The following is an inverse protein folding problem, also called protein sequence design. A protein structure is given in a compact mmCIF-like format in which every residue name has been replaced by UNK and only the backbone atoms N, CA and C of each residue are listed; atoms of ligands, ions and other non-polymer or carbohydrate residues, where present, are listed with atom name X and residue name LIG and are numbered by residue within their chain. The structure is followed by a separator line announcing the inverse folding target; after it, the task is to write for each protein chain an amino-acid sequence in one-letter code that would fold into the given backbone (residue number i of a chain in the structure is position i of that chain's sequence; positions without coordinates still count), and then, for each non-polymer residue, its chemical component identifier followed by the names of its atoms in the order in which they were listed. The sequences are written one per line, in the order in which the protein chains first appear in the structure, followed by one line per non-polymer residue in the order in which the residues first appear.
data_IF_613225354030
#
_entry.id   IF_613225354030
#
_cell.length_a   1.000
_cell.length_b   1.000
_cell.length_c   1.000
_cell.angle_alpha   90.00
_cell.angle_beta   90.00
_cell.angle_gamma   90.00
#
_symmetry.space_group_name_H-M   'P 1'
#
loop_
_entity.id
_entity.type
_entity.pdbx_description
1 polymer ?
#
# COMPACT_ATOMS: atom_id res chain seq x y z
N UNK A 1 -37.25 14.57 -22.00
CA UNK A 1 -36.99 13.46 -22.24
C UNK A 1 -36.03 13.64 -23.66
N UNK A 2 -35.61 15.00 -23.87
CA UNK A 2 -33.90 15.30 -24.36
C UNK A 2 -32.93 15.01 -23.27
N UNK A 3 -32.68 15.22 -21.98
CA UNK A 3 -31.92 15.30 -21.05
C UNK A 3 -30.71 13.41 -21.00
N UNK A 4 -32.03 12.74 -21.31
CA UNK A 4 -31.24 11.50 -21.10
C UNK A 4 -30.22 11.22 -22.31
N UNK A 5 -30.38 11.82 -23.23
CA UNK A 5 -29.52 11.90 -24.34
C UNK A 5 -28.09 12.81 -24.29
N UNK A 6 -28.06 13.64 -23.31
CA UNK A 6 -27.25 14.66 -23.58
C UNK A 6 -25.89 14.33 -21.86
N UNK A 7 -26.69 13.66 -21.34
CA UNK A 7 -26.22 12.85 -19.76
C UNK A 7 -25.63 11.47 -20.01
N UNK A 8 -23.91 11.54 -20.37
CA UNK A 8 -23.93 10.03 -19.91
C UNK A 8 -23.32 9.53 -18.46
N UNK A 9 -25.17 8.35 -18.37
CA UNK A 9 -25.67 8.22 -17.06
C UNK A 9 -24.63 7.84 -16.61
N UNK A 10 -23.80 8.72 -15.51
CA UNK A 10 -22.18 8.04 -14.85
C UNK A 10 -22.86 7.12 -13.99
N UNK A 11 -24.40 7.22 -12.94
CA UNK A 11 -24.62 6.32 -12.06
C UNK A 11 -25.30 5.30 -12.12
N UNK A 12 -25.70 4.90 -13.69
CA UNK A 12 -26.16 3.66 -14.14
C UNK A 12 -24.64 2.70 -14.42
N UNK A 13 -23.53 3.32 -14.22
CA UNK A 13 -22.41 2.36 -14.47
C UNK A 13 -21.78 2.19 -13.14
N UNK A 14 -21.87 2.20 -12.21
CA UNK A 14 -21.23 2.26 -11.01
C UNK A 14 -21.80 0.80 -10.30
N UNK A 15 -20.99 -0.06 -9.90
CA UNK A 15 -21.04 -1.11 -8.90
C UNK A 15 -21.54 -1.40 -7.81
N UNK A 16 -23.08 -0.21 -7.49
CA UNK A 16 -23.55 0.30 -6.39
C UNK A 16 -23.37 -0.96 -5.38
N UNK A 17 -23.55 -2.19 -5.51
CA UNK A 17 -24.12 -3.27 -4.75
C UNK A 17 -22.52 -4.06 -4.05
N UNK A 18 -21.09 -3.24 -4.35
CA UNK A 18 -19.54 -3.35 -4.35
C UNK A 18 -19.09 -2.46 -2.94
N UNK A 19 -20.31 -1.23 -3.18
CA UNK A 19 -19.69 0.16 -2.03
C UNK A 19 -19.08 1.03 -3.22
N UNK A 20 -19.09 0.67 -5.01
CA UNK A 20 -18.14 1.59 -5.60
C UNK A 20 -18.69 3.08 -5.36
N UNK A 21 -18.54 4.27 -4.82
CA UNK A 21 -18.61 5.15 -4.71
C UNK A 21 -17.81 6.75 -5.91
N UNK A 22 -18.17 7.56 -6.71
CA UNK A 22 -17.59 8.46 -7.34
C UNK A 22 -17.00 9.29 -6.39
N UNK A 23 -15.81 9.73 -6.49
CA UNK A 23 -14.48 10.64 -5.92
C UNK A 23 -14.94 11.60 -6.63
N UNK A 24 -15.01 11.45 -7.71
CA UNK A 24 -14.75 13.02 -8.55
C UNK A 24 -15.12 12.55 -9.76
N UNK A 25 -15.46 13.39 -10.46
CA UNK A 25 -16.63 13.33 -11.68
C UNK A 25 -15.74 14.73 -12.64
N UNK A 26 -15.08 14.20 -14.09
CA UNK A 26 -14.09 15.18 -14.65
C UNK A 26 -14.88 15.48 -15.88
N UNK A 27 -15.09 16.86 -16.08
CA UNK A 27 -15.89 17.54 -17.47
C UNK A 27 -14.49 17.99 -18.02
N UNK A 28 -14.83 18.12 -19.43
CA UNK A 28 -14.08 18.60 -20.17
C UNK A 28 -13.75 20.20 -19.79
N UNK A 29 -12.80 21.03 -20.13
CA UNK A 29 -12.51 22.41 -19.56
C UNK A 29 -13.40 23.06 -21.14
N UNK A 30 -13.86 23.89 -20.31
CA UNK A 30 -14.34 24.77 -21.21
C UNK A 30 -13.38 25.37 -22.59
N UNK A 31 -11.91 25.28 -22.43
CA UNK A 31 -11.20 25.68 -23.73
C UNK A 31 -11.28 24.77 -24.96
N UNK A 32 -11.50 23.27 -24.38
CA UNK A 32 -12.20 22.34 -25.44
C UNK A 32 -13.28 22.52 -26.42
N UNK A 33 -14.15 23.40 -25.65
CA UNK A 33 -15.24 24.09 -26.56
C UNK A 33 -14.69 25.17 -27.46
N UNK A 34 -13.53 26.00 -27.25
CA UNK A 34 -13.05 26.90 -28.15
C UNK A 34 -12.83 26.36 -29.65
N UNK A 35 -12.39 25.35 -29.95
CA UNK A 35 -11.99 24.45 -31.53
C UNK A 35 -13.47 24.57 -32.40
N UNK A 36 -14.66 23.92 -31.58
CA UNK A 36 -15.85 23.60 -32.63
C UNK A 36 -16.92 25.23 -32.25
N UNK A 37 -16.21 26.05 -31.67
CA UNK A 37 -16.89 27.30 -31.48
C UNK A 37 -16.83 27.94 -32.83
N UNK A 38 -15.10 27.94 -32.86
CA UNK A 38 -14.53 28.74 -34.15
C UNK A 38 -15.09 28.23 -35.15
N UNK A 39 -15.60 26.41 -35.20
CA UNK A 39 -15.64 26.05 -36.55
C UNK A 39 -17.49 26.39 -36.82
N UNK A 40 -18.23 26.58 -35.88
CA UNK A 40 -19.22 26.94 -36.17
C UNK A 40 -19.44 28.52 -37.05
N UNK A 41 -18.35 29.53 -35.89
CA UNK A 41 -18.82 30.97 -36.33
C UNK A 41 -17.75 30.64 -38.10
N UNK A 42 -17.33 29.95 -38.39
CA UNK A 42 -16.39 30.21 -39.52
C UNK A 42 -17.73 29.28 -40.29
N UNK A 43 -18.02 28.63 -40.19
CA UNK A 43 -19.72 27.84 -40.97
C UNK A 43 -20.88 29.11 -41.04
N UNK A 44 -20.61 29.65 -40.04
CA UNK A 44 -22.45 30.73 -39.95
C UNK A 44 -21.36 31.90 -40.90
N UNK A 45 -20.43 32.44 -40.82
CA UNK A 45 -19.85 33.53 -41.78
C UNK A 45 -20.04 33.41 -43.06
N UNK A 46 -19.80 32.00 -43.20
CA UNK A 46 -19.45 31.63 -44.67
C UNK A 46 -21.26 31.62 -45.26
N UNK A 47 -22.37 30.87 -44.65
CA UNK A 47 -23.60 31.19 -44.32
C UNK A 47 -23.88 32.21 -44.56
N UNK A 48 -23.35 33.74 -44.09
CA UNK A 48 -23.68 34.71 -44.75
C UNK A 48 -23.55 35.66 -45.39
N UNK A 49 -22.08 34.71 -46.26
CA UNK A 49 -21.81 34.98 -47.60
C UNK A 49 -23.11 35.20 -48.56
N UNK A 50 -24.22 34.31 -48.08
CA UNK A 50 -25.07 34.00 -48.94
C UNK A 50 -25.64 35.58 -49.10
N UNK A 51 -25.72 36.25 -48.37
CA UNK A 51 -26.20 37.96 -48.47
C UNK A 51 -25.97 38.61 -49.58
N UNK A 52 -24.47 38.50 -49.96
CA UNK A 52 -23.67 39.12 -50.90
C UNK A 52 -24.04 38.36 -52.24
N UNK A 53 -24.73 36.98 -52.22
CA UNK A 53 -24.63 36.41 -53.16
C UNK A 53 -26.02 36.82 -54.07
N UNK A 54 -26.36 36.55 -55.96
CA UNK A 54 -27.50 36.21 -55.92
C UNK A 54 -28.38 35.41 -55.79
N UNK A 55 -29.21 35.44 -55.90
CA UNK A 55 -30.84 34.68 -55.29
C UNK A 55 -30.87 33.37 -55.44
N UNK A 56 -30.30 33.09 -57.31
CA UNK A 56 -29.97 32.15 -57.74
C UNK A 56 -29.04 30.94 -57.01
N UNK A 57 -27.55 31.84 -57.13
CA UNK A 57 -26.24 30.83 -56.28
C UNK A 57 -26.81 31.02 -54.63
N UNK A 58 -27.64 31.82 -53.96
CA UNK A 58 -27.35 32.17 -52.74
C UNK A 58 -27.40 30.73 -51.97
N UNK A 59 -28.09 29.51 -52.10
CA UNK A 59 -28.50 27.66 -51.74
C UNK A 59 -26.68 27.55 -51.58
N UNK A 60 -25.77 27.50 -52.25
CA UNK A 60 -24.23 26.92 -52.35
C UNK A 60 -23.71 27.29 -50.73
N UNK A 61 -23.13 28.96 -50.91
CA UNK A 61 -22.90 28.97 -49.41
C UNK A 61 -23.74 29.11 -48.38
N UNK A 62 -25.00 28.66 -48.53
CA UNK A 62 -25.72 28.69 -47.71
C UNK A 62 -25.41 27.03 -47.04
N UNK A 63 -26.12 26.31 -47.89
CA UNK A 63 -25.79 25.03 -47.80
C UNK A 63 -23.99 24.93 -47.08
N UNK A 64 -23.12 25.18 -47.79
CA UNK A 64 -21.85 25.00 -47.15
C UNK A 64 -21.46 25.61 -45.90
N UNK A 65 -22.25 26.76 -44.98
CA UNK A 65 -22.31 27.10 -44.23
C UNK A 65 -22.89 26.31 -43.11
N UNK A 66 -24.17 26.25 -43.79
CA UNK A 66 -24.96 25.14 -42.92
C UNK A 66 -24.05 23.68 -42.42
N UNK A 67 -23.44 23.48 -43.51
CA UNK A 67 -23.09 21.56 -43.20
C UNK A 67 -21.75 22.17 -42.30
N UNK A 68 -20.91 23.05 -42.57
CA UNK A 68 -19.82 23.24 -41.57
C UNK A 68 -20.50 23.74 -39.74
N UNK A 69 -21.23 24.81 -40.03
CA UNK A 69 -21.85 24.53 -38.45
C UNK A 69 -22.56 23.21 -37.99
N UNK A 70 -22.89 22.76 -38.60
CA UNK A 70 -23.73 21.00 -38.27
C UNK A 70 -22.51 20.39 -37.59
N UNK A 71 -21.17 20.00 -38.45
CA UNK A 71 -20.12 19.34 -37.81
C UNK A 71 -19.51 20.13 -37.16
N UNK A 72 -19.68 21.60 -36.66
CA UNK A 72 -18.95 22.05 -35.67
C UNK A 72 -19.61 21.70 -34.32
N UNK A 73 -21.27 21.61 -34.11
CA UNK A 73 -22.18 21.37 -33.51
C UNK A 73 -21.70 20.16 -33.45
N UNK A 74 -21.59 19.09 -33.50
CA UNK A 74 -21.48 17.72 -33.97
C UNK A 74 -20.61 17.27 -33.14
N UNK A 75 -18.99 18.05 -32.90
CA UNK A 75 -17.92 18.48 -32.34
C UNK A 75 -17.82 18.67 -31.31
N UNK A 76 -18.71 20.07 -30.82
CA UNK A 76 -18.96 20.42 -29.38
C UNK A 76 -19.99 19.24 -28.93
N UNK A 77 -20.55 18.47 -29.23
CA UNK A 77 -21.29 17.62 -28.67
C UNK A 77 -20.36 16.27 -28.17
N UNK A 78 -19.77 16.54 -28.93
CA UNK A 78 -18.62 15.05 -28.89
C UNK A 78 -17.86 15.08 -27.57
N UNK A 79 -17.46 16.55 -27.67
CA UNK A 79 -16.68 17.08 -26.47
C UNK A 79 -17.53 17.20 -24.93
N UNK A 80 -18.76 17.16 -25.04
CA UNK A 80 -20.11 17.13 -23.83
C UNK A 80 -19.85 16.21 -23.38
N UNK A 81 -19.85 15.02 -24.28
CA UNK A 81 -20.27 13.68 -23.81
C UNK A 81 -19.19 13.01 -23.30
N UNK A 82 -17.87 13.65 -23.56
CA UNK A 82 -16.75 12.64 -22.86
C UNK A 82 -16.37 12.96 -21.74
N UNK A 83 -16.95 11.97 -21.05
CA UNK A 83 -16.42 11.82 -19.07
C UNK A 83 -15.42 11.27 -18.39
N UNK A 84 -14.63 11.35 -18.03
CA UNK A 84 -13.53 10.64 -16.99
C UNK A 84 -14.04 10.50 -15.21
N UNK A 85 -14.25 9.52 -15.41
CA UNK A 85 -14.62 9.25 -13.49
C UNK A 85 -13.90 8.54 -13.09
N UNK A 86 -13.32 9.46 -11.65
CA UNK A 86 -12.71 8.55 -10.72
C UNK A 86 -13.68 7.77 -9.42
N UNK A 87 -13.41 6.67 -9.29
CA UNK A 87 -14.26 5.81 -8.19
C UNK A 87 -12.84 5.75 -7.20
N UNK A 88 -13.67 4.78 -5.94
CA UNK A 88 -12.91 4.59 -4.78
C UNK A 88 -12.10 3.02 -5.46
N UNK A 89 -12.45 2.69 -6.54
CA UNK A 89 -12.00 0.99 -7.14
C UNK A 89 -11.44 0.99 -8.35
N UNK A 90 -11.98 1.72 -9.53
CA UNK A 90 -11.53 1.83 -10.51
C UNK A 90 -11.83 3.57 -11.23
N UNK A 91 -10.57 3.76 -12.35
CA UNK A 91 -10.84 4.65 -13.56
C UNK A 91 -11.76 4.36 -14.35
N UNK A 92 -12.46 5.15 -15.17
CA UNK A 92 -13.36 4.53 -16.39
C UNK A 92 -13.58 6.02 -17.43
N UNK A 93 -13.76 5.90 -18.56
CA UNK A 93 -14.03 7.03 -19.49
C UNK A 93 -15.22 6.35 -20.10
N UNK A 94 -16.15 7.60 -20.53
CA UNK A 94 -16.84 7.06 -21.43
C UNK A 94 -16.64 8.05 -22.24
N UNK A 95 -17.10 7.67 -23.48
CA UNK A 95 -16.89 9.08 -24.29
C UNK A 95 -17.72 8.02 -25.94
N UNK A 96 -18.14 9.23 -26.53
CA UNK A 96 -18.92 8.89 -27.67
C UNK A 96 -20.44 9.49 -28.32
N UNK A 97 -21.12 9.14 -29.19
CA UNK A 97 -22.59 10.36 -29.35
C UNK A 97 -23.52 9.09 -29.60
N UNK A 98 -23.45 8.11 -30.58
CA UNK A 98 -24.33 6.98 -31.12
C UNK A 98 -23.93 6.10 -30.42
N UNK A 99 -22.42 5.78 -30.66
CA UNK A 99 -22.20 4.15 -29.80
C UNK A 99 -21.02 5.34 -28.54
N UNK A 100 -21.32 4.23 -27.49
CA UNK A 100 -20.55 4.84 -26.37
C UNK A 100 -19.35 3.59 -26.31
N UNK A 101 -18.35 4.23 -25.69
CA UNK A 101 -17.40 3.39 -25.57
C UNK A 101 -17.06 3.54 -24.07
N UNK A 102 -16.69 2.60 -23.43
CA UNK A 102 -16.53 2.44 -21.98
C UNK A 102 -14.80 2.08 -21.99
N UNK A 103 -14.08 2.39 -21.48
CA UNK A 103 -12.66 2.35 -21.26
C UNK A 103 -12.69 1.91 -20.03
N UNK A 104 -12.04 0.99 -18.91
CA UNK A 104 -12.36 0.89 -18.01
C UNK A 104 -10.84 0.30 -17.06
N UNK A 105 -9.94 1.06 -16.38
CA UNK A 105 -9.01 0.33 -15.74
C UNK A 105 -8.79 0.22 -14.11
N UNK A 106 -8.72 -0.73 -13.19
CA UNK A 106 -8.57 -0.78 -11.85
C UNK A 106 -7.60 0.15 -11.24
N UNK A 107 -8.00 0.70 -10.16
CA UNK A 107 -7.03 2.04 -9.22
C UNK A 107 -5.86 1.39 -9.16
N UNK A 108 -5.52 0.12 -8.89
CA UNK A 108 -4.26 -0.78 -8.53
C UNK A 108 -3.79 -1.20 -9.86
N UNK A 109 -3.91 -0.84 -10.63
CA UNK A 109 -3.10 -1.50 -12.47
C UNK A 109 -2.09 0.56 -12.63
N UNK A 110 -2.79 1.18 -11.82
CA UNK A 110 -1.72 3.25 -12.50
C UNK A 110 -0.27 2.63 -12.26
N UNK A 111 0.39 2.77 -13.08
CA UNK A 111 1.74 2.97 -12.65
C UNK A 111 2.15 3.95 -11.96
N UNK A 112 2.07 5.23 -13.15
CA UNK A 112 2.46 6.61 -12.74
C UNK A 112 0.83 7.23 -13.66
N UNK A 113 1.12 8.65 -12.69
CA UNK A 113 0.41 9.02 -13.18
C UNK A 113 1.09 10.61 -13.26
N UNK A 114 1.27 11.61 -14.72
CA UNK A 114 1.94 12.39 -15.26
C UNK A 114 1.32 13.66 -15.80
N UNK A 115 1.70 14.99 -15.18
CA UNK A 115 0.61 16.10 -15.42
C UNK A 115 1.50 16.81 -16.03
N UNK A 116 0.50 17.47 -17.31
CA UNK A 116 1.06 18.18 -18.45
C UNK A 116 0.65 19.26 -18.55
N UNK A 117 0.93 20.47 -18.30
CA UNK A 117 0.10 22.14 -17.96
C UNK A 117 0.78 22.67 -19.00
N UNK A 118 0.47 23.16 -20.14
CA UNK A 118 1.13 24.69 -21.00
C UNK A 118 0.93 25.81 -20.25
N UNK A 119 1.83 26.36 -20.86
CA UNK A 119 1.99 27.83 -20.07
C UNK A 119 0.47 28.82 -20.15
N UNK A 120 -0.49 28.14 -20.72
CA UNK A 120 -1.86 28.99 -20.52
C UNK A 120 -2.61 28.19 -19.69
N UNK A 121 -2.49 26.65 -19.91
CA UNK A 121 -3.21 25.63 -18.48
C UNK A 121 -2.79 26.01 -17.26
N UNK A 122 -1.60 26.73 -16.65
CA UNK A 122 -0.98 27.28 -15.71
C UNK A 122 -1.95 28.66 -14.96
N UNK A 123 -2.35 29.22 -16.19
CA UNK A 123 -3.54 30.95 -16.06
C UNK A 123 -4.53 30.31 -16.19
N UNK A 124 -5.31 29.57 -16.81
CA UNK A 124 -6.23 29.44 -17.01
C UNK A 124 -6.94 27.69 -15.97
N UNK A 125 -5.79 27.28 -15.08
CA UNK A 125 -6.28 26.27 -14.43
C UNK A 125 -7.02 25.05 -15.32
N UNK A 126 -5.81 24.73 -16.17
CA UNK A 126 -6.23 23.39 -16.73
C UNK A 126 -4.74 22.57 -17.54
N UNK A 127 -4.77 21.11 -17.81
CA UNK A 127 -4.05 20.40 -17.58
C UNK A 127 -4.37 19.34 -18.61
N UNK A 128 -3.37 18.02 -18.83
CA UNK A 128 -3.70 16.93 -19.22
C UNK A 128 -3.10 16.01 -18.14
N UNK A 129 -3.63 14.80 -18.37
CA UNK A 129 -3.28 13.86 -17.38
C UNK A 129 -3.36 12.73 -18.70
N UNK A 130 -1.56 12.29 -18.68
CA UNK A 130 -0.86 10.95 -18.81
C UNK A 130 -1.01 10.15 -17.76
N UNK A 131 -1.63 8.81 -18.20
CA UNK A 131 -1.45 7.66 -17.14
C UNK A 131 -0.95 6.71 -17.93
N UNK A 132 0.02 5.90 -16.32
CA UNK A 132 0.74 5.36 -17.98
C UNK A 132 0.63 3.50 -16.85
N UNK A 133 -0.22 2.39 -17.64
CA UNK A 133 -0.32 1.88 -16.94
C UNK A 133 0.35 0.17 -17.31
N UNK A 134 0.45 -0.90 -15.96
CA UNK A 134 0.70 -2.01 -16.79
C UNK A 134 0.36 -2.96 -18.01
N UNK A 135 -0.55 -2.43 -18.36
CA UNK A 135 -1.65 -2.95 -19.47
C UNK A 135 -2.10 -1.89 -20.20
N UNK A 136 -1.83 -2.41 -21.79
CA UNK A 136 -1.53 -1.21 -22.76
C UNK A 136 -3.05 -0.81 -23.28
N UNK A 137 -3.94 0.17 -22.35
CA UNK A 137 -5.27 0.55 -22.80
C UNK A 137 -5.50 1.67 -23.56
N UNK A 138 -5.39 1.24 -24.79
CA UNK A 138 -5.43 2.88 -25.97
C UNK A 138 -6.42 3.99 -25.16
N UNK A 139 -7.17 3.89 -24.60
CA UNK A 139 -8.73 4.86 -24.82
C UNK A 139 -8.22 5.32 -22.88
N UNK A 140 -7.21 5.19 -22.07
CA UNK A 140 -7.02 5.84 -20.86
C UNK A 140 -5.96 6.77 -20.70
N UNK A 141 -4.55 6.52 -21.60
CA UNK A 141 -3.70 6.91 -21.31
C UNK A 141 -3.67 8.47 -21.68
N UNK A 142 -4.57 9.22 -22.31
CA UNK A 142 -4.18 10.47 -22.61
C UNK A 142 -5.59 11.07 -22.19
N UNK A 143 -6.01 11.72 -21.36
CA UNK A 143 -6.77 12.49 -20.66
C UNK A 143 -6.71 14.39 -20.59
N UNK A 144 -7.42 15.04 -22.07
CA UNK A 144 -6.32 16.37 -22.45
C UNK A 144 -8.09 17.16 -21.72
N UNK A 145 -7.47 18.12 -21.24
CA UNK A 145 -8.39 19.47 -20.73
C UNK A 145 -9.12 19.06 -20.00
N UNK A 146 -8.16 18.74 -18.69
CA UNK A 146 -8.57 18.88 -16.79
C UNK A 146 -8.62 19.89 -16.64
N UNK A 147 -9.68 20.75 -15.78
CA UNK A 147 -9.56 21.61 -14.89
C UNK A 147 -9.09 20.99 -13.95
N UNK A 148 -8.73 22.28 -12.69
CA UNK A 148 -7.95 22.49 -11.54
C UNK A 148 -6.69 20.87 -11.52
N UNK A 149 -6.15 20.45 -12.53
CA UNK A 149 -5.26 19.27 -12.04
C UNK A 149 -4.89 19.04 -11.13
N UNK A 150 -4.21 19.90 -10.46
CA UNK A 150 -3.51 19.82 -9.07
C UNK A 150 -4.24 19.11 -7.74
N UNK A 151 -5.44 19.83 -7.76
CA UNK A 151 -6.20 19.13 -6.26
C UNK A 151 -6.80 17.95 -6.99
N UNK A 152 -6.93 17.62 -8.01
CA UNK A 152 -7.10 16.23 -8.63
C UNK A 152 -6.59 15.48 -8.88
N UNK A 153 -4.71 15.52 -9.21
CA UNK A 153 -3.80 14.86 -8.63
C UNK A 153 -3.65 14.29 -7.48
N UNK A 154 -3.85 15.12 -6.51
CA UNK A 154 -3.55 15.09 -5.08
C UNK A 154 -4.96 13.85 -4.65
N UNK A 155 -6.29 14.47 -5.05
CA UNK A 155 -7.17 13.24 -5.01
C UNK A 155 -7.18 11.85 -5.52
N UNK A 156 -6.48 11.54 -6.72
CA UNK A 156 -6.04 10.13 -7.49
C UNK A 156 -5.34 9.74 -6.59
N UNK A 157 -4.66 10.26 -6.51
CA UNK A 157 -2.79 9.89 -5.43
C UNK A 157 -3.74 9.25 -4.00
N UNK A 158 -4.33 10.05 -3.04
CA UNK A 158 -5.27 9.77 -2.29
C UNK A 158 -5.72 8.48 -2.27
N UNK A 159 -6.59 8.11 -3.38
CA UNK A 159 -7.66 6.98 -3.64
C UNK A 159 -6.64 5.95 -3.89
N UNK A 160 -5.62 6.11 -4.83
CA UNK A 160 -4.51 5.08 -5.26
C UNK A 160 -4.17 3.94 -3.82
N UNK A 161 -3.83 5.16 -2.79
CA UNK A 161 -3.25 4.75 -1.72
C UNK A 161 -4.18 3.91 -0.80
N UNK A 162 -5.39 4.53 -0.59
CA UNK A 162 -6.13 3.87 -0.08
C UNK A 162 -6.77 2.55 -0.95
N UNK A 163 -6.89 2.79 -1.90
CA UNK A 163 -7.36 1.33 -2.74
C UNK A 163 -6.50 0.54 -2.92
N UNK A 164 -5.36 0.69 -2.97
CA UNK A 164 -4.56 -0.66 -2.89
C UNK A 164 -3.83 -0.95 -1.52
N UNK A 165 -4.37 -0.58 -0.64
CA UNK A 165 -4.23 -0.88 1.08
C UNK A 165 -5.77 -1.92 0.95
N UNK A 166 -7.15 -1.93 0.27
CA UNK A 166 -8.35 -3.07 -0.11
C UNK A 166 -8.15 -3.86 -0.79
N UNK A 167 -7.10 -3.47 -1.85
CA UNK A 167 -6.72 -5.01 -2.85
C UNK A 167 -5.55 -5.85 -2.14
N UNK A 168 -4.63 -5.14 -1.16
CA UNK A 168 -3.96 -6.02 -0.14
C UNK A 168 -4.99 -6.48 0.96
N UNK A 169 -5.75 -6.03 1.49
CA UNK A 169 -6.64 -6.59 2.59
C UNK A 169 -7.26 -7.71 2.00
N UNK A 170 -8.11 -7.57 0.36
CA UNK A 170 -9.33 -8.20 -0.08
C UNK A 170 -7.61 -10.06 -0.39
N UNK A 171 -6.54 -9.58 -0.86
CA UNK A 171 -5.72 -10.59 -1.24
C UNK A 171 -5.33 -11.66 0.13
N UNK A 172 -5.99 -10.60 1.85
CA UNK A 172 -5.50 -11.30 2.65
C UNK A 172 -6.66 -12.24 3.02
N UNK A 173 -7.94 -11.76 2.91
CA UNK A 173 -8.91 -12.85 3.61
C UNK A 173 -9.17 -13.84 2.49
N UNK A 174 -9.06 -13.78 1.29
CA UNK A 174 -8.76 -15.19 0.29
C UNK A 174 -8.01 -16.31 0.60
N UNK A 175 -6.74 -15.81 1.36
CA UNK A 175 -5.44 -16.51 2.34
C UNK A 175 -6.14 -17.04 3.42
N UNK A 176 -6.72 -16.67 4.28
CA UNK A 176 -7.50 -17.20 5.18
C UNK A 176 -8.57 -17.99 4.93
N UNK A 177 -9.19 -18.25 4.06
CA UNK A 177 -10.26 -19.55 3.61
C UNK A 177 -9.75 -20.31 2.86
N UNK A 178 -8.52 -20.28 1.80
CA UNK A 178 -7.83 -21.42 1.49
C UNK A 178 -6.85 -22.33 2.27
N UNK A 179 -6.80 -21.94 3.71
CA UNK A 179 -6.32 -22.75 4.96
C UNK A 179 -7.16 -23.92 5.68
N UNK A 180 -8.03 -23.55 5.28
CA UNK A 180 -9.64 -24.58 6.10
C UNK A 180 -10.30 -25.64 4.88
N UNK A 181 -9.30 -25.91 3.49
CA UNK A 181 -10.10 -27.01 3.14
C UNK A 181 -9.46 -28.17 3.54
N UNK A 182 -10.11 -28.97 4.34
CA UNK A 182 -9.97 -30.57 4.55
C UNK A 182 -8.62 -31.36 3.98
N UNK A 183 -7.84 -31.40 4.77
CA UNK A 183 -6.89 -32.56 4.22
C UNK A 183 -7.80 -34.23 4.13
N UNK A 184 -7.80 -34.71 2.87
CA UNK A 184 -8.37 -35.78 2.54
C UNK A 184 -7.80 -36.63 3.58
N UNK A 185 -8.10 -37.78 4.01
CA UNK A 185 -7.54 -38.81 4.54
C UNK A 185 -7.09 -39.85 2.96
N UNK A 186 -6.02 -40.66 3.43
CA UNK A 186 -5.50 -41.29 2.57
C UNK A 186 -6.49 -42.49 1.83
N UNK A 187 -5.58 -42.73 1.18
CA UNK A 187 -6.01 -44.53 -0.05
C UNK A 187 -7.11 -44.13 -1.04
N UNK A 188 -6.59 -43.82 -2.36
CA UNK A 188 -6.59 -44.59 -3.80
C UNK A 188 -5.47 -44.26 -4.70
N UNK A 189 -4.65 -45.16 -5.00
CA UNK A 189 -3.81 -45.12 -6.03
C UNK A 189 -4.72 -45.29 -6.97
N UNK A 190 -3.83 -44.67 -8.92
CA UNK A 190 -3.74 -45.40 -9.62
C UNK A 190 -4.74 -44.43 -11.05
N UNK A 191 -3.72 -43.88 -11.63
CA UNK A 191 -4.07 -43.52 -13.61
C UNK A 191 -5.15 -42.73 -13.53
N UNK A 192 -4.47 -41.33 -14.08
CA UNK A 192 -4.07 -41.20 -15.83
C UNK A 192 -4.72 -40.04 -16.56
N UNK A 193 -3.84 -38.82 -16.25
CA UNK A 193 -3.61 -37.81 -17.24
C UNK A 193 -2.91 -36.26 -17.71
N UNK A 194 -1.79 -36.06 -17.69
CA UNK A 194 -1.36 -35.67 -18.32
C UNK A 194 -2.09 -33.71 -18.66
N UNK A 195 -1.55 -33.00 -17.94
CA UNK A 195 -1.01 -31.51 -18.96
C UNK A 195 -0.28 -30.84 -18.22
N UNK A 196 1.35 -30.33 -19.01
CA UNK A 196 2.46 -29.61 -18.72
C UNK A 196 2.22 -28.23 -18.19
N UNK A 197 2.87 -27.88 -17.05
CA UNK A 197 2.50 -26.71 -16.61
C UNK A 197 4.18 -26.39 -16.59
N UNK A 198 4.95 -25.72 -18.11
CA UNK A 198 5.93 -24.96 -18.27
C UNK A 198 6.07 -23.88 -17.41
N UNK A 199 6.59 -23.30 -16.43
CA UNK A 199 6.66 -21.86 -15.86
C UNK A 199 7.89 -21.24 -16.12
N UNK A 200 8.12 -20.68 -17.31
CA UNK A 200 8.68 -19.51 -17.96
C UNK A 200 8.61 -18.24 -17.63
N UNK A 201 8.74 -17.68 -17.09
CA UNK A 201 8.71 -16.24 -16.60
C UNK A 201 10.43 -15.78 -17.55
N UNK A 202 10.46 -15.11 -18.77
CA UNK A 202 11.13 -14.05 -19.07
C UNK A 202 11.42 -13.33 -18.92
N UNK A 203 12.16 -12.73 -18.25
CA UNK A 203 12.79 -11.32 -18.31
C UNK A 203 13.75 -10.63 -19.44
N UNK A 204 12.99 -10.62 -20.15
CA UNK A 204 14.01 -9.59 -21.09
C UNK A 204 14.39 -8.12 -21.11
N UNK A 205 15.51 -8.40 -20.65
CA UNK A 205 16.01 -6.60 -20.57
C UNK A 205 16.66 -6.41 -22.36
N UNK A 206 16.42 -5.85 -23.32
CA UNK A 206 16.94 -5.09 -24.08
C UNK A 206 18.03 -4.38 -23.85
N UNK A 207 19.26 -4.46 -24.17
CA UNK A 207 20.23 -3.40 -23.92
C UNK A 207 21.16 -3.57 -25.24
N UNK A 208 20.95 -3.31 -26.84
CA UNK A 208 21.56 -3.39 -27.56
C UNK A 208 22.78 -2.03 -27.55
N UNK A 209 23.98 -2.41 -27.92
CA UNK A 209 25.27 -1.91 -28.13
C UNK A 209 25.98 -2.90 -28.82
N UNK A 210 25.60 -2.49 -30.49
CA UNK A 210 26.72 -2.85 -30.73
C UNK A 210 28.10 -2.24 -31.03
N UNK A 211 29.01 -2.78 -30.86
CA UNK A 211 30.57 -2.69 -30.69
C UNK A 211 30.84 -3.52 -32.04
N UNK A 212 31.32 -3.92 -33.34
CA UNK A 212 31.87 -4.48 -34.04
C UNK A 212 33.77 -4.15 -34.19
N UNK A 213 34.49 -5.54 -33.71
CA UNK A 213 35.82 -5.06 -34.53
C UNK A 213 36.44 -6.61 -34.44
N UNK A 214 37.10 -7.37 -35.58
CA UNK A 214 36.95 -8.24 -35.97
C UNK A 214 38.51 -8.90 -35.29
N UNK A 215 38.61 -9.62 -34.93
CA UNK A 215 39.95 -11.16 -35.80
C UNK A 215 41.16 -10.69 -35.27
N UNK A 216 41.85 -11.52 -34.23
CA UNK A 216 43.18 -12.03 -35.13
C UNK A 216 44.21 -12.52 -34.16
N UNK A 217 44.32 -13.75 -33.19
CA UNK A 217 45.60 -14.34 -33.03
C UNK A 217 47.22 -13.43 -32.88
N UNK A 218 47.40 -13.86 -31.32
CA UNK A 218 48.79 -14.59 -31.25
C UNK A 218 48.86 -14.91 -29.41
N UNK A 219 49.17 -16.18 -29.39
CA UNK A 219 49.65 -16.88 -28.18
C UNK A 219 50.36 -16.00 -26.79
N UNK A 220 50.41 -16.46 -25.90
CA UNK A 220 51.16 -17.23 -25.19
C UNK A 220 51.12 -17.73 -23.69
N UNK A 221 51.20 -19.44 -23.54
CA UNK A 221 51.20 -20.26 -22.57
C UNK A 221 52.03 -19.33 -21.25
N UNK A 222 51.25 -20.08 -20.25
CA UNK A 222 51.32 -20.60 -18.92
C UNK A 222 51.03 -20.13 -17.85
N UNK A 223 50.29 -21.21 -16.96
CA UNK A 223 49.76 -20.78 -15.64
C UNK A 223 50.48 -20.91 -14.30
N UNK A 224 49.44 -20.55 -12.97
CA UNK A 224 49.45 -21.18 -11.69
C UNK A 224 48.50 -21.82 -11.31
N UNK A 225 48.38 -22.77 -11.16
CA UNK A 225 47.78 -23.58 -10.14
C UNK A 225 47.24 -23.00 -9.02
N UNK A 226 45.88 -23.75 -8.06
CA UNK A 226 45.72 -25.16 -8.51
C UNK A 226 44.81 -25.50 -7.42
N UNK A 227 43.29 -25.57 -7.63
CA UNK A 227 42.99 -26.11 -6.64
C UNK A 227 43.11 -27.88 -6.28
N UNK A 228 42.89 -27.96 -5.24
CA UNK A 228 43.35 -28.79 -4.25
C UNK A 228 41.94 -29.63 -3.61
N UNK A 229 41.59 -30.81 -3.84
CA UNK A 229 40.20 -31.85 -3.75
C UNK A 229 40.11 -32.43 -2.40
N UNK A 230 38.69 -32.29 -1.73
CA UNK A 230 38.70 -32.70 -0.67
C UNK A 230 38.92 -34.62 -0.44
N UNK A 231 39.74 -34.71 0.64
CA UNK A 231 39.72 -36.27 1.46
C UNK A 231 39.32 -36.09 2.80
N UNK A 232 38.85 -36.67 3.30
CA UNK A 232 37.58 -36.46 4.87
C UNK A 232 38.02 -37.20 6.02
N UNK A 233 37.72 -37.30 6.93
CA UNK A 233 37.61 -37.56 8.39
C UNK A 233 38.44 -36.57 9.31
N UNK A 234 37.68 -36.05 10.48
CA UNK A 234 37.58 -35.31 11.43
C UNK A 234 38.56 -36.23 12.53
N UNK A 235 39.63 -35.19 13.28
CA UNK A 235 40.39 -35.23 14.54
C UNK A 235 39.35 -34.38 15.79
N UNK A 236 39.39 -34.89 16.76
CA UNK A 236 39.04 -33.55 17.93
C UNK A 236 39.82 -32.71 18.21
N UNK A 237 39.10 -31.47 18.65
CA UNK A 237 38.89 -30.49 18.82
C UNK A 237 39.88 -30.89 20.25
N UNK A 238 41.27 -30.67 20.52
CA UNK A 238 41.94 -30.70 21.86
C UNK A 238 41.84 -29.15 22.27
N UNK A 239 40.69 -28.94 23.45
CA UNK A 239 41.18 -28.08 23.93
C UNK A 239 42.28 -27.67 25.13
N UNK A 240 42.97 -27.35 24.60
CA UNK A 240 45.24 -26.75 25.76
C UNK A 240 44.62 -26.52 27.06
N UNK A 241 43.84 -27.15 27.56
CA UNK A 241 43.72 -27.07 29.20
C UNK A 241 44.33 -28.58 30.09
N UNK A 242 45.86 -28.05 30.23
CA UNK A 242 46.12 -29.24 31.32
C UNK A 242 45.28 -29.29 33.09
N UNK A 243 46.06 -30.05 33.81
CA UNK A 243 44.98 -30.42 35.03
C UNK A 243 45.82 -29.24 35.93
N UNK A 244 46.45 -28.24 35.88
CA UNK A 244 47.57 -27.86 36.82
C UNK A 244 47.85 -26.30 36.42
N UNK A 245 46.26 -25.25 36.23
CA UNK A 245 46.64 -24.00 35.92
C UNK A 245 45.96 -23.62 37.46
N UNK A 246 46.75 -22.94 38.07
CA UNK A 246 46.14 -22.15 39.46
C UNK A 246 45.51 -20.50 38.82
N UNK A 247 44.03 -20.64 39.24
CA UNK A 247 43.42 -19.60 38.33
C UNK A 247 42.93 -18.42 39.36
N UNK A 248 43.99 -18.28 40.61
CA UNK A 248 44.07 -17.16 40.76
C UNK A 248 44.75 -15.97 40.42
N UNK A 249 45.80 -15.70 39.37
CA UNK A 249 46.92 -14.65 39.55
C UNK A 249 46.16 -13.86 37.97
N UNK A 250 44.68 -14.51 37.18
CA UNK A 250 44.44 -13.58 36.22
C UNK A 250 43.08 -12.53 36.59
N UNK A 251 43.29 -12.39 37.37
CA UNK A 251 42.11 -10.79 37.95
C UNK A 251 43.38 -10.20 38.00
N UNK A 252 43.17 -9.33 36.86
CA UNK A 252 43.58 -7.90 36.49
C UNK A 252 44.25 -7.43 35.36
N UNK A 253 43.73 -7.49 33.88
CA UNK A 253 44.22 -6.54 33.43
C UNK A 253 43.08 -5.66 32.67
N UNK A 254 42.99 -4.98 33.24
CA UNK A 254 42.58 -3.03 33.33
C UNK A 254 43.36 -2.68 31.72
N UNK A 255 42.53 -2.94 31.02
CA UNK A 255 42.12 -2.20 29.21
C UNK A 255 42.13 -0.82 29.69
N UNK A 256 42.60 0.05 29.96
CA UNK A 256 42.75 1.03 29.64
C UNK A 256 42.02 1.49 28.14
N UNK A 257 40.85 1.74 27.93
CA UNK A 257 40.95 2.21 26.70
C UNK A 257 40.62 3.66 26.67
N UNK A 258 41.23 4.20 26.32
CA UNK A 258 40.91 6.11 26.64
C UNK A 258 39.76 6.55 25.73
N UNK A 259 38.56 6.54 26.25
CA UNK A 259 37.84 6.57 25.44
C UNK A 259 35.96 6.82 26.98
N UNK A 260 36.18 7.87 27.67
CA UNK A 260 35.76 8.58 28.52
C UNK A 260 33.67 8.32 28.39
N UNK A 261 33.10 7.31 28.45
CA UNK A 261 31.81 7.05 28.67
C UNK A 261 31.26 7.22 29.87
N UNK A 262 30.76 8.24 30.64
CA UNK A 262 30.30 8.25 32.03
C UNK A 262 29.11 7.13 32.21
N UNK A 263 29.09 6.68 33.75
CA UNK A 263 28.03 5.91 34.19
C UNK A 263 27.58 4.87 33.74
N UNK A 264 28.39 3.75 33.66
CA UNK A 264 27.72 2.32 33.44
C UNK A 264 27.38 2.39 34.67
N UNK A 265 25.72 2.92 34.49
CA UNK A 265 24.65 2.09 35.88
C UNK A 265 24.88 0.08 35.67
N UNK A 266 25.54 -0.25 36.94
CA UNK A 266 25.10 -1.95 36.97
C UNK A 266 24.27 -2.33 36.44
N UNK A 267 24.04 -2.74 35.43
CA UNK A 267 23.34 -3.35 34.70
C UNK A 267 22.46 -4.99 35.22
N UNK A 268 21.97 -4.99 36.34
CA UNK A 268 21.90 -6.34 36.78
C UNK A 268 20.66 -6.87 35.83
N UNK A 269 21.42 -8.16 35.13
CA UNK A 269 20.63 -8.85 34.56
C UNK A 269 20.17 -10.02 35.43
N UNK A 270 18.77 -10.05 35.44
CA UNK A 270 18.18 -11.56 35.86
C UNK A 270 18.96 -12.85 35.24
N UNK A 271 19.09 -13.63 35.86
CA UNK A 271 20.01 -14.95 35.40
C UNK A 271 19.21 -15.38 33.81
N UNK A 272 19.00 -15.02 32.76
CA UNK A 272 18.49 -15.67 31.62
C UNK A 272 19.72 -15.93 31.11
N UNK A 273 20.08 -16.83 31.61
CA UNK A 273 21.63 -17.76 30.66
C UNK A 273 21.19 -18.04 29.45
N UNK A 274 21.48 -17.64 27.82
CA UNK A 274 20.44 -17.99 26.75
C UNK A 274 20.94 -19.59 26.58
N UNK A 275 20.03 -19.82 25.91
CA UNK A 275 19.51 -21.36 25.75
C UNK A 275 20.71 -21.78 24.34
N UNK A 276 21.20 -22.87 25.20
CA UNK A 276 22.80 -23.33 24.65
C UNK A 276 22.45 -23.75 23.00
N UNK A 277 21.33 -23.33 22.43
CA UNK A 277 20.87 -23.19 20.90
C UNK A 277 20.13 -21.54 20.93
N UNK A 278 20.16 -20.55 21.27
CA UNK A 278 19.46 -19.69 20.83
C UNK A 278 19.71 -18.97 19.45
N UNK A 279 18.98 -19.25 18.41
CA UNK A 279 18.75 -18.92 17.28
C UNK A 279 18.83 -17.43 17.03
N UNK A 280 18.64 -16.70 18.24
CA UNK A 280 19.09 -14.94 17.98
C UNK A 280 20.46 -14.50 18.46
N UNK A 281 21.43 -15.54 19.45
CA UNK A 281 22.66 -15.26 19.44
C UNK A 281 23.57 -15.96 18.52
N UNK A 282 22.78 -17.25 17.53
CA UNK A 282 23.48 -17.75 16.46
C UNK A 282 23.80 -16.15 15.37
N UNK A 283 22.74 -16.10 15.21
CA UNK A 283 22.26 -14.87 14.08
C UNK A 283 23.65 -13.73 14.34
N UNK A 284 23.49 -13.39 15.44
CA UNK A 284 24.18 -12.32 15.75
C UNK A 284 25.78 -12.53 15.39
N UNK A 285 26.53 -14.00 16.03
CA UNK A 285 27.48 -14.27 15.33
C UNK A 285 27.99 -14.43 14.02
N UNK A 286 26.88 -14.94 13.37
CA UNK A 286 27.35 -14.67 11.90
C UNK A 286 27.26 -13.37 10.92
N UNK A 287 26.70 -12.17 11.87
CA UNK A 287 26.54 -10.99 11.69
C UNK A 287 27.79 -10.58 11.70
N UNK A 288 28.23 -10.27 12.56
CA UNK A 288 29.60 -10.21 13.17
C UNK A 288 30.47 -10.80 11.92
N UNK A 289 30.75 -11.68 11.82
CA UNK A 289 31.82 -12.21 10.21
C UNK A 289 31.60 -10.97 9.69
N UNK A 290 30.91 -10.61 9.03
CA UNK A 290 30.36 -9.84 7.85
C UNK A 290 30.14 -8.00 8.07
N UNK A 291 29.88 -7.68 9.03
CA UNK A 291 29.21 -6.32 9.24
C UNK A 291 29.51 -5.97 10.42
N UNK A 292 29.56 -4.60 11.08
CA UNK A 292 29.74 -3.99 12.46
C UNK A 292 28.26 -3.75 12.79
N UNK A 293 28.45 -3.68 14.07
CA UNK A 293 26.96 -3.07 14.68
C UNK A 293 26.33 -4.26 15.26
N UNK A 294 27.08 -5.53 15.94
CA UNK A 294 26.77 -6.99 16.18
C UNK A 294 25.50 -6.51 17.02
N UNK A 295 25.70 -6.05 18.35
CA UNK A 295 24.90 -5.78 19.69
C UNK A 295 23.31 -4.87 19.58
N UNK A 296 23.49 -4.22 18.00
CA UNK A 296 22.20 -3.59 17.77
C UNK A 296 21.48 -4.32 16.98
N UNK A 297 21.77 -5.05 16.32
CA UNK A 297 21.25 -6.25 15.33
C UNK A 297 20.67 -7.13 16.08
N UNK A 298 21.14 -7.71 17.01
CA UNK A 298 20.79 -8.84 18.33
C UNK A 298 19.51 -8.18 19.27
N UNK A 299 19.83 -6.95 19.51
CA UNK A 299 18.88 -6.17 20.38
C UNK A 299 17.37 -6.14 19.48
N UNK A 300 17.56 -5.39 18.24
CA UNK A 300 16.42 -5.30 17.26
C UNK A 300 16.04 -6.44 16.71
N UNK A 301 16.23 -7.35 16.69
CA UNK A 301 15.93 -9.19 16.74
C UNK A 301 15.06 -9.78 17.71
N UNK A 302 16.28 -9.74 19.00
CA UNK A 302 15.06 -9.90 20.42
C UNK A 302 13.77 -9.29 20.61
N UNK A 303 13.71 -8.18 20.25
CA UNK A 303 12.81 -7.34 20.28
C UNK A 303 11.77 -7.21 19.34
N UNK A 304 11.84 -7.85 18.06
CA UNK A 304 10.83 -8.28 17.19
C UNK A 304 9.97 -9.30 17.56
N UNK A 305 10.94 -10.18 18.02
CA UNK A 305 10.41 -11.45 18.76
C UNK A 305 9.84 -11.67 19.93
N UNK A 306 10.01 -10.70 20.73
CA UNK A 306 9.36 -10.74 21.79
C UNK A 306 8.30 -9.99 21.79
N UNK A 307 7.61 -8.93 21.00
CA UNK A 307 6.99 -8.59 20.13
C UNK A 307 5.76 -9.71 19.70
N UNK A 308 6.26 -10.01 18.57
CA UNK A 308 5.60 -11.41 18.18
C UNK A 308 4.86 -11.99 19.22
N UNK A 309 5.75 -12.49 19.75
CA UNK A 309 5.45 -13.73 20.84
C UNK A 309 4.26 -12.86 21.87
N UNK A 310 4.40 -11.56 22.40
CA UNK A 310 3.56 -11.23 22.97
C UNK A 310 2.18 -10.80 22.29
N UNK A 311 1.96 -10.40 21.59
CA UNK A 311 0.88 -10.57 20.43
C UNK A 311 0.17 -11.97 20.47
N UNK A 312 1.17 -12.82 19.96
CA UNK A 312 0.02 -14.64 19.73
C UNK A 312 -0.22 -14.98 20.78
N UNK A 313 0.44 -14.76 22.61
CA UNK A 313 0.34 -14.50 23.64
C UNK A 313 -1.23 -14.75 24.20
N UNK A 314 -1.30 -12.74 23.93
CA UNK A 314 -2.23 -12.32 23.89
C UNK A 314 -3.62 -12.67 23.32
N UNK A 315 -3.25 -13.08 21.78
CA UNK A 315 -4.65 -13.38 21.18
C UNK A 315 -4.45 -14.51 21.26
N UNK A 316 -4.24 -16.19 22.29
CA UNK A 316 -4.16 -17.07 23.04
C UNK A 316 -5.67 -16.83 23.73
N UNK A 317 -4.90 -15.80 25.20
CA UNK A 317 -6.01 -15.24 26.24
C UNK A 317 -6.88 -14.85 25.75
N UNK A 318 -6.98 -13.92 24.54
CA UNK A 318 -8.60 -13.23 24.30
C UNK A 318 -9.20 -14.22 23.05
N UNK A 319 -9.02 -15.28 23.25
CA UNK A 319 -9.46 -16.08 22.16
C UNK A 319 -11.34 -16.53 22.80
N UNK A 320 -11.02 -16.59 23.93
CA UNK A 320 -12.60 -17.14 24.54
C UNK A 320 -13.52 -16.05 24.32
N UNK A 321 -12.94 -14.49 24.30
CA UNK A 321 -14.39 -13.60 23.92
C UNK A 321 -14.32 -13.13 22.23
N UNK A 322 -13.70 -14.02 21.88
CA UNK A 322 -13.59 -13.76 20.01
C UNK A 322 -12.81 -12.52 19.48
N UNK A 323 -12.09 -12.10 20.49
CA UNK A 323 -11.39 -10.63 20.30
C UNK A 323 -9.72 -11.19 19.93
N UNK A 324 -8.92 -10.44 19.40
CA UNK A 324 -7.75 -10.39 18.69
C UNK A 324 -7.04 -8.87 19.98
N UNK A 325 -6.05 -9.30 20.18
CA UNK A 325 -5.12 -8.02 20.44
C UNK A 325 -5.35 -6.75 19.92
N UNK A 326 -5.34 -6.59 18.90
CA UNK A 326 -5.81 -5.52 17.95
C UNK A 326 -7.30 -5.16 18.12
N UNK A 327 -7.93 -5.98 18.41
CA UNK A 327 -9.46 -5.46 18.48
C UNK A 327 -9.91 -4.96 19.88
N UNK A 328 -9.22 -5.66 20.70
CA UNK A 328 -9.13 -5.48 22.24
C UNK A 328 -8.18 -3.60 22.28
N UNK A 329 -7.50 -3.59 21.81
CA UNK A 329 -6.45 -2.32 21.76
C UNK A 329 -7.53 -1.33 21.21
N UNK A 330 -8.52 -0.95 19.90
CA UNK A 330 -9.57 -0.69 19.48
C UNK A 330 -10.36 0.09 20.88
N UNK A 331 -10.98 -0.95 21.59
CA UNK A 331 -12.10 -0.99 22.42
C UNK A 331 -11.15 -0.13 23.62
N UNK A 332 -10.33 -0.46 24.05
CA UNK A 332 -9.67 0.38 25.38
C UNK A 332 -9.26 1.51 24.76
N UNK A 333 -8.65 1.77 23.76
CA UNK A 333 -8.76 3.76 23.38
C UNK A 333 -9.82 3.99 23.69
N UNK A 334 -10.63 3.89 23.27
CA UNK A 334 -12.56 4.16 22.87
C UNK A 334 -12.73 3.86 24.76
N UNK A 335 -12.18 2.99 25.53
CA UNK A 335 -13.12 3.18 26.66
C UNK A 335 -11.56 3.94 27.73
N UNK A 336 -10.72 4.19 27.15
CA UNK A 336 -9.56 5.45 28.15
C UNK A 336 -10.20 6.87 27.74
N UNK A 337 -11.05 6.57 26.49
CA UNK A 337 -11.64 8.53 26.11
C UNK A 337 -12.74 8.60 27.13
N UNK A 338 -12.96 9.58 27.78
CA UNK A 338 -13.68 10.71 28.39
C UNK A 338 -15.48 10.46 28.17
N UNK A 339 -15.44 10.30 26.65
CA UNK A 339 -17.02 10.47 25.88
C UNK A 339 -16.89 9.15 25.50
N UNK A 340 -15.41 8.21 25.80
CA UNK A 340 -15.86 6.96 24.68
C UNK A 340 -15.67 7.22 23.28
N UNK A 341 -15.80 7.88 22.89
CA UNK A 341 -15.77 7.97 21.11
C UNK A 341 -14.51 9.10 20.73
N UNK A 342 -13.76 8.48 19.87
CA UNK A 342 -12.43 9.07 19.31
C UNK A 342 -13.39 9.18 17.57
N UNK A 343 -12.48 10.09 16.80
CA UNK A 343 -12.59 10.18 15.45
C UNK A 343 -11.95 9.27 14.86
N UNK A 344 -12.38 8.84 13.59
CA UNK A 344 -11.79 7.14 13.10
C UNK A 344 -10.52 7.04 12.80
N UNK A 345 -9.93 8.37 12.50
CA UNK A 345 -8.74 8.49 11.49
C UNK A 345 -8.06 8.74 12.71
N UNK A 346 -8.13 9.31 13.90
CA UNK A 346 -7.10 9.26 15.30
C UNK A 346 -7.30 7.65 15.93
N UNK A 347 -8.25 6.84 15.65
CA UNK A 347 -8.02 5.65 16.10
C UNK A 347 -7.23 4.70 15.45
N UNK A 348 -7.69 4.89 14.02
CA UNK A 348 -6.84 3.73 13.33
C UNK A 348 -5.20 4.28 13.26
N UNK A 349 -5.12 5.37 13.37
CA UNK A 349 -3.36 6.03 13.76
C UNK A 349 -2.79 5.82 14.93
N UNK A 350 -3.70 5.48 15.77
CA UNK A 350 -3.22 4.93 17.17
C UNK A 350 -3.27 3.75 17.46
N UNK A 351 -3.41 2.54 16.61
CA UNK A 351 -3.93 1.40 16.93
C UNK A 351 -2.20 0.33 16.24
N UNK A 352 -1.66 0.02 16.81
CA UNK A 352 -0.30 -0.82 16.01
C UNK A 352 -0.41 -2.06 14.98
N UNK A 353 -1.03 -2.08 14.52
CA UNK A 353 -1.40 -2.74 13.56
C UNK A 353 -1.21 -1.50 12.01
N UNK A 354 -0.69 -2.82 11.04
CA UNK A 354 -1.05 -1.11 9.57
C UNK A 354 -2.36 -1.25 9.44
N UNK A 355 -2.43 0.13 8.49
CA UNK A 355 -3.51 0.74 8.51
C UNK A 355 -4.75 0.00 7.39
N UNK A 356 -4.64 -1.45 7.00
CA UNK A 356 -5.66 -2.24 6.36
C UNK A 356 -6.16 -2.61 7.45
N UNK A 357 -5.41 -3.53 8.23
CA UNK A 357 -5.78 -4.03 9.86
C UNK A 357 -6.77 -3.09 10.70
N UNK A 358 -6.46 -1.70 10.75
CA UNK A 358 -7.19 -0.96 11.56
C UNK A 358 -8.26 -0.63 11.10
N UNK A 359 -9.21 -1.03 9.89
CA UNK A 359 -10.11 -1.00 9.52
C UNK A 359 -10.71 -2.08 9.46
N UNK A 360 -10.24 -3.26 9.39
CA UNK A 360 -11.10 -4.49 9.28
C UNK A 360 -11.03 -4.85 10.87
N UNK A 361 -10.47 -4.67 11.62
CA UNK A 361 -10.70 -4.21 13.21
C UNK A 361 -11.97 -3.52 13.50
N UNK A 362 -12.00 -1.96 12.90
CA UNK A 362 -13.34 -1.13 13.50
C UNK A 362 -14.84 -2.02 13.15
N UNK A 363 -14.31 -2.08 11.42
CA UNK A 363 -15.73 -3.05 10.98
C UNK A 363 -16.09 -4.19 11.47
N UNK A 364 -15.04 -4.96 12.24
CA UNK A 364 -15.61 -6.52 12.85
C UNK A 364 -16.09 -5.77 14.34
N UNK A 365 -15.66 -4.93 14.75
CA UNK A 365 -16.64 -4.24 15.94
C UNK A 365 -17.76 -3.67 15.49
N UNK A 366 -18.04 -3.28 14.66
CA UNK A 366 -19.26 -2.38 14.55
C UNK A 366 -20.25 -3.91 14.05
N UNK A 367 -20.14 -4.67 12.98
CA UNK A 367 -20.52 -5.85 12.76
C UNK A 367 -21.01 -6.64 13.78
N UNK A 368 -20.29 -6.56 14.82
CA UNK A 368 -20.62 -7.18 16.73
C UNK A 368 -21.16 -6.75 17.21
N UNK A 369 -21.62 -5.42 17.44
CA UNK A 369 -22.47 -4.23 17.69
C UNK A 369 -21.29 -4.09 18.97
N UNK A 370 -19.96 -3.83 19.02
CA UNK A 370 -19.24 -3.53 20.40
C UNK A 370 -18.89 -1.87 20.11
N UNK A 371 -19.17 -1.48 18.54
CA UNK A 371 -18.71 0.01 18.53
C UNK A 371 -19.65 0.67 17.28
N UNK A 372 -19.98 1.72 17.46
CA UNK A 372 -21.26 2.45 16.53
C UNK A 372 -20.49 3.64 16.04
N UNK A 373 -20.78 4.13 14.81
CA UNK A 373 -20.70 5.36 13.92
C UNK A 373 -21.37 6.18 14.27
N UNK A 374 -20.85 7.60 15.05
CA UNK A 374 -21.62 8.86 15.10
C UNK A 374 -21.32 10.11 14.08
N UNK A 375 -22.35 10.57 13.26
CA UNK A 375 -22.01 12.10 12.47
C UNK A 375 -21.89 12.70 13.10
N UNK A 376 -21.34 13.73 13.52
CA UNK A 376 -21.11 15.03 14.62
C UNK A 376 -22.05 16.20 13.26
N UNK A 377 -22.44 16.20 14.14
CA UNK A 377 -23.92 17.54 12.80
C UNK A 377 -23.35 18.43 13.71
N UNK A 378 -22.00 19.64 12.80
CA UNK A 378 -22.09 20.46 13.49
C UNK A 378 -20.74 20.80 12.02
N UNK A 379 -19.21 19.96 11.94
CA UNK A 379 -18.62 20.73 11.49
C UNK A 379 -17.81 19.25 9.97
N UNK A 380 -17.44 19.71 9.16
CA UNK A 380 -16.82 18.77 7.66
C UNK A 380 -16.68 17.21 7.87
N UNK A 381 -18.25 17.03 8.13
CA UNK A 381 -18.93 15.62 8.45
C UNK A 381 -17.69 13.98 8.83
N UNK A 382 -17.10 14.80 10.15
CA UNK A 382 -15.97 13.95 10.50
C UNK A 382 -16.77 12.91 11.27
N UNK A 383 -16.25 11.40 11.32
CA UNK A 383 -16.48 9.95 11.29
C UNK A 383 -16.07 9.79 12.66
N UNK A 384 -17.14 9.59 13.67
CA UNK A 384 -16.78 9.05 14.92
C UNK A 384 -16.61 8.03 15.13
N UNK A 385 -15.83 7.13 15.74
CA UNK A 385 -15.93 5.62 16.38
C UNK A 385 -16.93 6.07 18.17
N UNK A 386 -17.94 5.31 18.23
CA UNK A 386 -18.06 5.41 19.66
C UNK A 386 -18.68 4.00 20.50
N UNK A 387 -18.03 3.14 21.14
CA UNK A 387 -18.25 2.11 21.90
C UNK A 387 -19.72 1.94 22.28
N UNK A 388 -19.71 0.84 22.03
CA UNK A 388 -20.83 0.84 22.81
C UNK A 388 -21.39 0.80 24.27
N UNK A 389 -22.59 -0.33 24.74
CA UNK A 389 -22.62 -0.77 26.45
C UNK A 389 -21.89 -2.03 26.46
N UNK A 390 -22.56 -3.05 24.97
CA UNK A 390 -21.53 -4.26 24.66
C UNK A 390 -20.54 -4.14 24.41
N UNK A 391 -19.76 -3.14 23.76
CA UNK A 391 -18.06 -2.83 23.62
C UNK A 391 -17.51 -2.80 25.13
N UNK A 392 -18.10 -1.52 26.11
CA UNK A 392 -17.25 -1.25 27.26
C UNK A 392 -17.48 -2.85 28.31
N UNK A 393 -18.54 -3.62 28.16
CA UNK A 393 -19.07 -4.51 28.82
C UNK A 393 -17.72 -5.90 28.58
N UNK A 394 -17.84 -5.84 27.25
CA UNK A 394 -16.45 -6.79 27.03
C UNK A 394 -14.91 -6.74 27.31
N UNK A 395 -14.59 -4.87 26.89
CA UNK A 395 -13.55 -4.54 27.38
C UNK A 395 -13.07 -4.68 28.68
N UNK A 396 -13.65 -4.55 29.73
CA UNK A 396 -14.09 -4.86 31.17
C UNK A 396 -13.58 -6.51 31.35
N UNK A 397 -13.93 -6.99 30.60
CA UNK A 397 -13.55 -8.50 30.90
C UNK A 397 -12.63 -8.78 30.57
N UNK A 398 -12.10 -8.29 29.32
CA UNK A 398 -10.83 -8.62 28.35
C UNK A 398 -9.78 -8.24 28.95
N UNK A 399 -9.78 -6.55 29.84
CA UNK A 399 -8.64 -6.29 30.62
C UNK A 399 -8.79 -6.69 31.49
N UNK A 400 -9.33 -7.70 32.36
CA UNK A 400 -9.22 -8.35 33.22
C UNK A 400 -8.35 -9.70 33.23
N UNK A 401 -8.67 -10.28 32.14
CA UNK A 401 -7.73 -11.57 31.21
C UNK A 401 -6.24 -11.04 30.76
N UNK A 402 -6.24 -10.12 30.27
CA UNK A 402 -4.96 -9.76 30.04
C UNK A 402 -3.97 -9.40 31.13
N UNK A 403 -4.84 -8.52 32.09
CA UNK A 403 -4.02 -8.07 33.72
C UNK A 403 -3.60 -9.53 34.31
N UNK A 404 -4.86 -10.41 34.35
CA UNK A 404 -4.31 -11.73 35.06
C UNK A 404 -3.45 -12.33 34.13
N UNK A 405 -2.79 -12.39 32.91
CA UNK A 405 -1.98 -12.44 32.53
C UNK A 405 -0.76 -11.94 32.38
N UNK A 406 -0.53 -10.58 33.07
CA UNK A 406 0.55 -9.78 33.49
C UNK A 406 0.95 -9.54 32.32
N UNK A 407 0.03 -9.05 31.00
CA UNK A 407 0.39 -8.67 29.67
C UNK A 407 1.45 -9.23 28.91
N UNK A 408 1.65 -10.73 29.64
CA UNK A 408 2.79 -11.28 28.48
C UNK A 408 3.80 -11.32 29.20
N UNK A 409 4.00 -10.80 30.56
CA UNK A 409 5.75 -10.29 30.21
C UNK A 409 5.28 -11.02 32.00
N UNK A 410 4.88 -12.34 32.51
CA UNK A 410 4.81 -12.82 33.53
C UNK A 410 6.28 -13.48 34.07
N UNK A 411 7.49 -13.51 33.31
CA UNK A 411 8.96 -13.67 33.75
C UNK A 411 9.61 -12.66 33.71
N UNK A 412 9.43 -11.58 33.82
CA UNK A 412 10.07 -10.12 34.74
C UNK A 412 9.82 -9.83 35.80
N UNK A 413 10.37 -9.19 36.56
CA UNK A 413 9.96 -8.56 37.49
C UNK A 413 9.62 -7.02 37.19
N UNK A 414 9.10 -6.16 38.43
CA UNK A 414 8.64 -4.89 38.19
C UNK A 414 10.07 -3.99 37.83
N UNK A 415 10.84 -4.35 38.44
CA UNK A 415 12.13 -3.47 38.02
C UNK A 415 12.37 -4.01 36.85
N UNK A 416 12.41 -5.20 36.14
CA UNK A 416 12.83 -5.36 34.99
C UNK A 416 12.12 -4.49 34.09
N UNK A 417 10.66 -4.78 34.04
CA UNK A 417 9.24 -3.63 33.19
C UNK A 417 9.98 -2.31 33.90
N UNK A 418 9.81 -1.67 34.59
CA UNK A 418 10.38 0.06 34.66
C UNK A 418 11.84 -0.27 33.78
N UNK A 419 12.74 -0.75 34.07
CA UNK A 419 14.18 -0.48 33.15
C UNK A 419 14.15 -0.74 31.60
N UNK A 420 13.10 -1.71 31.06
CA UNK A 420 12.67 -2.18 29.52
C UNK A 420 12.23 -0.77 29.26
N UNK A 421 10.82 -0.22 29.86
CA UNK A 421 9.79 0.82 29.78
C UNK A 421 10.88 2.34 29.30
N UNK A 422 11.79 2.17 29.87
CA UNK A 422 12.86 3.85 30.00
C UNK A 422 13.93 3.20 28.88
N UNK A 423 14.21 2.32 28.70
CA UNK A 423 15.08 2.05 27.60
C UNK A 423 14.28 2.00 26.38
N UNK A 424 12.87 1.60 26.29
CA UNK A 424 12.18 1.61 24.70
C UNK A 424 11.35 3.22 25.24
N UNK A 425 11.65 3.93 25.42
CA UNK A 425 11.07 5.49 25.32
C UNK A 425 11.97 6.27 25.46
N UNK A 426 13.06 6.17 25.59
CA UNK A 426 14.33 6.83 24.82
C UNK A 426 14.82 6.46 23.55
N UNK A 427 14.29 5.59 23.19
CA UNK A 427 14.42 5.15 21.84
C UNK A 427 13.54 5.99 21.07
N UNK A 428 12.11 5.66 21.90
CA UNK A 428 10.58 6.50 20.94
C UNK A 428 10.93 8.02 20.74
N UNK A 429 11.78 8.55 21.62
CA UNK A 429 11.84 10.02 21.77
C UNK A 429 12.96 10.57 20.51
N UNK A 430 13.74 9.78 19.86
CA UNK A 430 14.57 10.04 19.29
C UNK A 430 13.73 10.30 17.76
N UNK A 431 12.69 9.65 17.35
CA UNK A 431 11.82 9.63 16.29
C UNK A 431 10.56 10.34 15.87
N UNK A 432 10.34 11.40 17.44
CA UNK A 432 9.31 12.17 17.36
C UNK A 432 10.63 13.40 17.39
#
# INVERSE_FOLDING_TARGET
MFGALTDPRVEDHLIAEEGEIVVDEVRRHFLAFVSPTLIILLGLAVAALSFTVPIDFASIPLGIGAAIALFGVYRAMFVHMDRFVITNMRVFRIHGIFTQHKATMPMARILDISVHKPLMGRIFRYGHFVFESAAQDQGLRDIRYVGRPDERDLTIQTVIQRSGLRSAITSLNTRDEDDDEELPDGDDLVTGASADIDADTDFDSDADQEFDSDEELRAEHQPRFSAGTRTGQYPAVRTGVGPNVDTEEWNTMEFNTDHGFRDSEEFRIGNASPALNDPVSMAASAWEMRWPERDRMQTATELMRAHRFLIDSLDEKLRPLGLTYARYEALLLLFFDQRGALPLVELTDQLQVDTSSSFSTVRWLEDNDLLERALEPGDDGEVFAEITPKGRALTDRASQIVADARFGLDTMSDAECRQLTNLLARQRRIRD
#
